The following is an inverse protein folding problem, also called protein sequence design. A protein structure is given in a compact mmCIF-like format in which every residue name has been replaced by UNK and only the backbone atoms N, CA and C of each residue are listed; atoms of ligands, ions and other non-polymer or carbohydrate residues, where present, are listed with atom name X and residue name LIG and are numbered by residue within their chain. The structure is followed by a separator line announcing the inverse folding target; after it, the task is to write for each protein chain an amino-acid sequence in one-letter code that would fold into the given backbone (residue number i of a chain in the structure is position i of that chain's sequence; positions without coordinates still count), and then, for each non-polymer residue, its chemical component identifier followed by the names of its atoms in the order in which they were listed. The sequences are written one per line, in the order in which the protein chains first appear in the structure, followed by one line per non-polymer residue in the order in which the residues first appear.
data_IF_923605402366
#
_entry.id   IF_923605402366
#
_cell.length_a   1.000
_cell.length_b   1.000
_cell.length_c   1.000
_cell.angle_alpha   90.00
_cell.angle_beta   90.00
_cell.angle_gamma   90.00
#
_symmetry.space_group_name_H-M   'P 1'
#
loop_
_entity.id
_entity.type
_entity.pdbx_description
1 polymer ?
#
# COMPACT_ATOMS: atom_id res chain seq x y z
N UNK A 1 9.21 -35.17 -9.43
CA UNK A 1 7.63 -35.23 -10.11
C UNK A 1 7.46 -35.72 -11.76
N UNK A 2 7.34 -36.62 -12.16
CA UNK A 2 7.38 -37.07 -13.39
C UNK A 2 5.91 -36.51 -14.27
N UNK A 3 6.50 -35.59 -15.28
CA UNK A 3 5.59 -34.98 -15.87
C UNK A 3 5.38 -35.87 -17.19
N UNK A 4 3.70 -36.60 -17.42
CA UNK A 4 3.64 -37.21 -18.18
C UNK A 4 4.35 -36.70 -19.79
N UNK A 5 4.78 -37.34 -20.88
CA UNK A 5 5.32 -37.49 -22.51
C UNK A 5 4.58 -35.92 -23.10
N UNK A 6 3.44 -36.67 -22.80
CA UNK A 6 2.24 -35.31 -23.99
C UNK A 6 2.13 -34.33 -23.33
N UNK A 7 2.42 -34.03 -21.94
CA UNK A 7 2.25 -32.88 -21.83
C UNK A 7 3.79 -31.63 -21.75
N UNK A 8 5.04 -32.42 -22.29
CA UNK A 8 6.05 -32.16 -22.53
C UNK A 8 5.92 -31.79 -24.56
N UNK A 9 5.53 -32.71 -24.78
CA UNK A 9 5.50 -32.59 -26.39
C UNK A 9 4.37 -30.96 -26.68
N UNK A 10 3.75 -30.77 -26.07
CA UNK A 10 2.98 -29.69 -26.20
C UNK A 10 2.87 -28.59 -25.34
N UNK A 11 4.38 -28.42 -24.59
CA UNK A 11 4.70 -27.42 -23.60
C UNK A 11 4.29 -26.30 -24.85
N UNK A 12 4.30 -26.14 -26.44
CA UNK A 12 4.31 -24.91 -27.07
C UNK A 12 2.93 -24.26 -27.17
N UNK A 13 2.00 -25.23 -27.27
CA UNK A 13 0.53 -24.85 -27.60
C UNK A 13 -0.15 -24.09 -26.79
N UNK A 14 -0.96 -22.98 -27.61
CA UNK A 14 -2.04 -22.21 -26.57
C UNK A 14 -2.90 -23.12 -26.05
N UNK A 15 -3.60 -22.86 -25.42
CA UNK A 15 -4.95 -24.08 -24.57
C UNK A 15 -4.29 -25.35 -24.71
N UNK A 16 -3.14 -25.88 -25.33
CA UNK A 16 -3.43 -27.43 -25.72
C UNK A 16 -4.64 -27.51 -26.88
N UNK A 17 -4.75 -26.87 -27.50
CA UNK A 17 -6.07 -26.30 -28.91
C UNK A 17 -4.96 -26.15 -30.27
N UNK A 18 -3.95 -25.18 -30.05
CA UNK A 18 -3.41 -24.20 -31.19
C UNK A 18 -1.58 -24.53 -31.04
N UNK A 19 -1.52 -25.47 -32.12
CA UNK A 19 -0.30 -25.59 -32.56
C UNK A 19 0.52 -24.45 -32.80
N UNK A 20 1.61 -24.39 -32.66
CA UNK A 20 2.91 -23.49 -32.84
C UNK A 20 2.71 -22.44 -34.39
N UNK A 21 2.55 -23.60 -35.36
CA UNK A 21 2.25 -22.73 -36.60
C UNK A 21 1.01 -22.65 -37.11
N UNK A 22 0.25 -22.50 -36.29
CA UNK A 22 -1.15 -22.27 -36.77
C UNK A 22 -1.19 -20.59 -36.97
N UNK A 23 -1.96 -20.28 -38.38
CA UNK A 23 -2.03 -19.07 -38.64
C UNK A 23 -2.81 -18.15 -37.46
N UNK A 24 -3.83 -18.96 -37.29
CA UNK A 24 -4.31 -18.17 -36.31
C UNK A 24 -3.26 -17.08 -35.52
N UNK A 25 -2.61 -17.87 -34.80
CA UNK A 25 -1.63 -17.83 -34.06
C UNK A 25 -0.42 -16.28 -34.42
N UNK A 26 -0.23 -17.29 -35.83
CA UNK A 26 0.62 -15.81 -36.21
C UNK A 26 0.42 -14.83 -36.58
N UNK A 27 -0.71 -14.33 -37.01
CA UNK A 27 -1.76 -13.27 -37.36
C UNK A 27 -2.43 -12.71 -35.80
N UNK A 28 -2.50 -13.13 -34.81
CA UNK A 28 -2.55 -13.03 -33.52
C UNK A 28 -1.32 -12.16 -32.92
N UNK A 29 -0.68 -12.60 -32.88
CA UNK A 29 1.20 -12.07 -32.86
C UNK A 29 1.68 -11.06 -33.91
N UNK A 30 1.29 -10.93 -34.74
CA UNK A 30 0.99 -10.01 -35.52
C UNK A 30 0.38 -8.58 -35.40
N UNK A 31 -0.59 -8.74 -34.89
CA UNK A 31 -1.92 -7.66 -34.88
C UNK A 31 -1.25 -7.25 -33.18
N UNK A 32 -0.56 -8.53 -32.06
CA UNK A 32 -0.03 -7.60 -30.67
C UNK A 32 1.56 -7.17 -31.10
N UNK A 33 2.23 -7.11 -31.83
CA UNK A 33 3.53 -6.28 -32.30
C UNK A 33 3.50 -5.29 -33.13
N UNK A 34 1.75 -4.95 -33.24
CA UNK A 34 1.94 -3.85 -34.24
C UNK A 34 1.28 -2.51 -33.38
N UNK A 35 2.47 -1.51 -33.07
CA UNK A 35 2.56 -0.14 -32.14
C UNK A 35 0.96 0.17 -32.38
N UNK A 36 0.45 0.55 -33.28
CA UNK A 36 -1.48 1.11 -33.36
C UNK A 36 -2.03 0.19 -32.78
N UNK A 37 -1.85 -1.17 -32.61
CA UNK A 37 -2.80 -2.22 -31.50
C UNK A 37 -2.42 -1.60 -30.22
N UNK A 38 -1.08 -1.02 -29.35
CA UNK A 38 -1.16 -0.24 -28.13
C UNK A 38 -1.58 0.96 -28.30
N UNK A 39 -2.01 1.71 -29.26
CA UNK A 39 -2.51 3.26 -29.34
C UNK A 39 -4.07 3.34 -29.14
N UNK A 40 -4.16 2.16 -29.78
CA UNK A 40 -5.46 1.89 -29.90
C UNK A 40 -6.48 1.37 -28.66
N UNK A 41 -5.62 0.68 -28.30
CA UNK A 41 -6.25 0.00 -26.63
C UNK A 41 -5.79 1.40 -25.93
N UNK A 42 -5.15 1.85 -26.00
CA UNK A 42 -4.33 3.01 -24.92
C UNK A 42 -5.74 4.37 -24.85
N UNK A 43 -6.17 4.53 -26.27
CA UNK A 43 -7.27 5.42 -26.90
C UNK A 43 -8.76 4.49 -25.96
N UNK A 44 -9.18 3.75 -26.30
CA UNK A 44 -10.35 2.79 -25.30
C UNK A 44 -9.84 3.29 -23.56
N UNK A 45 -8.80 2.87 -22.91
CA UNK A 45 -8.76 2.98 -21.68
C UNK A 45 -8.98 4.16 -21.27
N UNK A 46 -8.63 5.60 -22.03
CA UNK A 46 -8.72 6.93 -22.02
C UNK A 46 -10.15 7.67 -21.74
N UNK A 47 -10.64 7.21 -22.83
CA UNK A 47 -12.13 6.74 -22.94
C UNK A 47 -13.04 6.91 -21.88
N UNK A 48 -12.63 5.32 -21.59
CA UNK A 48 -13.00 4.74 -20.15
C UNK A 48 -13.10 5.33 -19.07
N UNK A 49 -11.96 6.28 -18.99
CA UNK A 49 -11.23 6.89 -17.99
C UNK A 49 -13.08 8.26 -17.72
N UNK A 50 -12.78 8.70 -19.37
CA UNK A 50 -13.89 9.89 -19.04
C UNK A 50 -14.67 9.77 -19.15
N UNK A 51 -15.41 8.32 -19.22
CA UNK A 51 -16.91 8.00 -18.71
C UNK A 51 -16.85 7.80 -17.50
N UNK A 52 -16.26 7.14 -16.31
CA UNK A 52 -16.33 7.32 -15.00
C UNK A 52 -16.33 8.78 -14.59
N UNK A 53 -15.38 9.88 -14.73
CA UNK A 53 -14.88 10.52 -14.54
C UNK A 53 -16.20 11.83 -14.42
N UNK A 54 -17.59 11.70 -15.86
CA UNK A 54 -18.23 11.72 -16.39
C UNK A 54 -19.80 11.36 -14.74
N UNK A 55 -19.47 10.21 -14.52
CA UNK A 55 -20.53 9.67 -13.35
C UNK A 55 -20.41 10.38 -11.86
N UNK A 56 -22.03 11.17 -11.84
CA UNK A 56 -22.63 11.89 -10.56
C UNK A 56 -23.94 11.33 -10.30
N UNK A 57 -23.58 11.15 -8.96
CA UNK A 57 -24.52 10.70 -8.52
C UNK A 57 -25.89 10.94 -8.27
N UNK A 58 -26.28 12.22 -9.08
CA UNK A 58 -27.08 12.95 -9.06
C UNK A 58 -27.58 12.68 -10.14
N UNK A 59 -27.38 11.45 -11.50
CA UNK A 59 -28.52 10.97 -12.24
C UNK A 59 -29.49 10.49 -12.12
N UNK A 60 -31.25 10.74 -12.82
CA UNK A 60 -31.79 10.06 -12.62
C UNK A 60 -31.53 8.35 -12.88
N UNK A 61 -32.75 7.73 -12.65
CA UNK A 61 -32.40 6.28 -12.83
C UNK A 61 -32.81 5.96 -14.20
N UNK A 62 -33.69 6.78 -14.91
CA UNK A 62 -34.40 6.79 -16.17
C UNK A 62 -33.48 7.54 -17.73
N UNK A 63 -32.36 7.92 -17.24
CA UNK A 63 -32.01 9.55 -17.72
C UNK A 63 -31.07 8.80 -19.06
N UNK A 64 -31.26 9.64 -19.98
CA UNK A 64 -30.88 8.44 -21.61
C UNK A 64 -28.68 8.92 -21.19
N UNK A 65 -28.47 9.63 -20.19
CA UNK A 65 -27.39 9.98 -19.98
C UNK A 65 -26.48 8.16 -18.75
N UNK A 66 -27.40 7.64 -18.03
CA UNK A 66 -27.04 6.67 -17.43
C UNK A 66 -27.41 4.83 -18.66
N UNK A 67 -27.93 5.51 -19.29
CA UNK A 67 -28.04 4.24 -20.19
C UNK A 67 -27.07 4.72 -21.21
N UNK A 68 -26.73 5.76 -21.87
CA UNK A 68 -25.37 5.72 -22.12
C UNK A 68 -23.94 5.56 -21.60
N UNK A 69 -24.13 5.57 -20.28
CA UNK A 69 -22.76 5.39 -19.21
C UNK A 69 -22.91 3.53 -19.33
N UNK A 70 -24.21 2.81 -19.32
CA UNK A 70 -24.39 1.24 -19.10
C UNK A 70 -23.99 0.84 -20.39
N UNK A 71 -24.23 1.25 -21.71
CA UNK A 71 -24.09 1.14 -23.12
C UNK A 71 -22.21 1.42 -23.31
N UNK A 72 -22.02 2.38 -22.76
CA UNK A 72 -20.19 2.85 -23.09
C UNK A 72 -19.62 1.79 -21.80
N UNK A 73 -19.99 1.38 -20.92
CA UNK A 73 -19.30 0.35 -20.09
C UNK A 73 -19.34 -1.39 -20.72
N UNK A 74 -20.43 -1.72 -21.50
CA UNK A 74 -20.30 -2.81 -21.99
C UNK A 74 -19.38 -2.51 -23.35
N UNK A 75 -19.18 -1.60 -24.10
CA UNK A 75 -18.43 -2.03 -25.16
C UNK A 75 -17.01 -1.20 -24.66
N UNK A 76 -16.43 -0.83 -23.73
CA UNK A 76 -15.19 -1.17 -23.45
C UNK A 76 -14.88 -2.65 -22.87
N UNK A 77 -15.76 -2.88 -22.09
CA UNK A 77 -15.59 -4.10 -21.39
C UNK A 77 -15.62 -5.37 -22.18
N UNK A 78 -16.28 -5.66 -23.56
CA UNK A 78 -16.18 -6.30 -24.79
C UNK A 78 -14.55 -5.96 -25.31
N UNK A 79 -14.12 -4.75 -25.84
CA UNK A 79 -12.84 -4.63 -26.51
C UNK A 79 -11.77 -5.09 -25.80
N UNK A 80 -11.79 -5.17 -24.25
CA UNK A 80 -10.69 -5.20 -23.41
C UNK A 80 -11.27 -7.30 -23.11
N UNK A 81 -12.32 -7.67 -23.03
CA UNK A 81 -12.23 -9.13 -23.49
C UNK A 81 -11.08 -9.38 -24.95
N UNK A 82 -12.05 -8.84 -26.11
CA UNK A 82 -11.45 -9.03 -27.18
C UNK A 82 -10.10 -9.14 -26.98
N UNK A 83 -9.62 -8.04 -26.96
CA UNK A 83 -8.02 -7.91 -26.46
C UNK A 83 -7.23 -8.84 -25.53
N UNK A 84 -8.03 -8.84 -24.29
CA UNK A 84 -7.26 -10.26 -23.80
C UNK A 84 -7.04 -11.63 -24.22
N UNK A 85 -8.44 -11.87 -25.28
CA UNK A 85 -8.66 -13.16 -25.74
C UNK A 85 -7.52 -13.32 -27.00
N UNK A 86 -6.90 -11.99 -28.05
CA UNK A 86 -6.08 -11.87 -28.94
C UNK A 86 -4.79 -12.13 -28.06
N UNK A 87 -4.38 -11.78 -27.01
CA UNK A 87 -3.10 -12.21 -26.19
C UNK A 87 -2.87 -13.32 -25.51
N UNK A 88 -4.07 -14.24 -25.08
CA UNK A 88 -4.05 -15.04 -24.88
C UNK A 88 -4.07 -16.51 -26.10
N UNK A 89 -4.45 -16.13 -26.78
CA UNK A 89 -4.02 -16.74 -28.37
C UNK A 89 -2.98 -16.81 -28.25
N UNK A 90 -2.02 -15.69 -28.65
CA UNK A 90 -0.89 -15.60 -29.18
C UNK A 90 0.51 -16.12 -28.41
N UNK A 91 0.19 -16.06 -26.50
CA UNK A 91 1.17 -15.78 -26.12
C UNK A 91 0.98 -17.38 -25.08
N UNK A 92 0.27 -18.44 -25.41
CA UNK A 92 -0.06 -19.37 -24.42
C UNK A 92 -0.50 -19.04 -22.93
N UNK A 93 -1.42 -19.89 -22.60
CA UNK A 93 -1.93 -19.31 -20.78
C UNK A 93 -1.04 -19.49 -19.89
N UNK A 94 -0.74 -21.12 -19.89
CA UNK A 94 0.24 -21.22 -18.97
C UNK A 94 1.56 -21.93 -18.85
N UNK A 95 1.18 -22.49 -19.95
CA UNK A 95 2.83 -23.05 -20.71
C UNK A 95 3.23 -22.51 -21.97
N UNK A 96 4.89 -22.24 -21.61
CA UNK A 96 5.68 -21.33 -22.78
C UNK A 96 6.67 -20.25 -22.03
N UNK A 97 8.00 -20.62 -22.63
CA UNK A 97 8.83 -19.38 -21.83
C UNK A 97 8.16 -17.73 -22.21
N UNK A 98 7.32 -17.54 -22.71
CA UNK A 98 6.44 -16.33 -22.79
C UNK A 98 5.08 -16.39 -22.10
N UNK A 99 4.70 -17.59 -21.53
CA UNK A 99 3.09 -17.47 -21.05
C UNK A 99 2.57 -16.17 -20.38
N UNK A 100 1.22 -16.01 -20.97
CA UNK A 100 0.47 -14.81 -20.71
C UNK A 100 0.99 -14.82 -19.16
N UNK A 101 0.27 -15.51 -17.99
CA UNK A 101 0.09 -15.44 -16.67
C UNK A 101 1.96 -14.99 -15.88
N UNK A 102 2.88 -15.54 -16.56
CA UNK A 102 4.29 -15.15 -16.48
C UNK A 102 4.59 -14.04 -16.18
N UNK A 103 3.71 -12.80 -16.89
CA UNK A 103 3.97 -11.26 -16.38
C UNK A 103 2.90 -10.91 -15.47
N UNK A 104 3.22 -10.28 -14.72
CA UNK A 104 2.55 -9.49 -13.62
C UNK A 104 1.63 -8.44 -13.93
N UNK A 105 2.00 -7.91 -15.34
CA UNK A 105 1.31 -6.45 -15.42
C UNK A 105 0.34 -7.23 -16.20
N UNK A 106 0.65 -8.35 -16.86
CA UNK A 106 -0.70 -8.89 -17.90
C UNK A 106 -1.90 -9.63 -17.07
N UNK A 107 -1.24 -10.41 -15.74
CA UNK A 107 -2.20 -10.76 -14.79
C UNK A 107 -3.20 -9.77 -14.11
N UNK A 108 -2.43 -8.73 -14.32
CA UNK A 108 -3.53 -7.47 -13.55
C UNK A 108 -4.36 -7.65 -14.47
N UNK A 109 -4.21 -6.96 -15.86
CA UNK A 109 -4.94 -6.74 -16.97
C UNK A 109 -6.16 -7.65 -17.03
N UNK A 110 -5.55 -8.80 -16.91
CA UNK A 110 -6.61 -9.95 -17.49
C UNK A 110 -7.33 -10.57 -15.95
N UNK A 111 -7.13 -9.97 -14.36
CA UNK A 111 -7.96 -9.69 -13.62
C UNK A 111 -8.78 -8.84 -13.32
N UNK A 112 -8.43 -7.24 -13.79
CA UNK A 112 -9.45 -6.20 -14.13
C UNK A 112 -10.60 -6.72 -15.32
N UNK A 113 -10.18 -7.54 -16.43
CA UNK A 113 -10.85 -7.73 -16.86
C UNK A 113 -11.99 -8.80 -16.77
N UNK A 114 -11.71 -9.79 -15.84
CA UNK A 114 -12.38 -10.75 -15.43
C UNK A 114 -13.58 -10.09 -14.54
N UNK A 115 -13.35 -9.24 -13.34
CA UNK A 115 -14.02 -9.01 -12.37
C UNK A 115 -15.03 -7.90 -13.13
N UNK A 116 -14.70 -7.17 -14.53
CA UNK A 116 -15.89 -6.53 -15.04
C UNK A 116 -16.67 -7.64 -15.84
N UNK A 117 -15.95 -8.50 -16.10
CA UNK A 117 -17.12 -9.65 -16.62
C UNK A 117 -18.20 -10.13 -15.64
N UNK A 118 -17.63 -10.77 -14.69
CA UNK A 118 -18.37 -11.01 -13.27
C UNK A 118 -19.36 -9.75 -12.88
N UNK A 119 -18.99 -8.60 -13.28
CA UNK A 119 -19.97 -7.30 -12.70
C UNK A 119 -20.75 -7.20 -13.46
N UNK A 120 -20.82 -7.75 -14.93
CA UNK A 120 -22.22 -7.90 -16.15
C UNK A 120 -22.83 -8.97 -15.53
N UNK A 121 -22.13 -10.26 -15.46
CA UNK A 121 -23.20 -11.20 -14.96
C UNK A 121 -23.65 -10.94 -13.97
N UNK A 122 -23.28 -10.61 -12.97
CA UNK A 122 -23.83 -10.46 -11.74
C UNK A 122 -25.08 -9.40 -11.66
N UNK A 123 -24.98 -8.57 -12.55
CA UNK A 123 -26.12 -7.18 -13.01
C UNK A 123 -27.46 -7.69 -13.83
N UNK A 124 -26.61 -9.27 -14.76
CA UNK A 124 -27.69 -9.48 -15.10
C UNK A 124 -29.01 -10.21 -14.51
N UNK A 125 -27.69 -10.87 -13.73
CA UNK A 125 -28.71 -12.10 -12.78
C UNK A 125 -29.31 -11.64 -11.34
N UNK A 126 -29.28 -10.78 -11.29
CA UNK A 126 -29.48 -9.87 -10.33
C UNK A 126 -31.43 -10.07 -9.56
N UNK A 127 -31.79 -10.41 -10.91
CA UNK A 127 -33.68 -10.70 -10.38
C UNK A 127 -33.91 -11.49 -8.95
N UNK A 128 -32.66 -11.60 -7.97
CA UNK A 128 -33.01 -12.64 -6.99
C UNK A 128 -31.99 -12.43 -5.51
N UNK A 129 -32.53 -11.25 -5.11
CA UNK A 129 -32.01 -11.66 -3.35
C UNK A 129 -30.92 -9.92 -2.76
N UNK A 130 -31.39 -9.80 -1.87
CA UNK A 130 -30.77 -8.69 -1.26
C UNK A 130 -29.03 -8.56 -0.68
N UNK A 131 -28.76 -10.02 -0.96
CA UNK A 131 -27.37 -9.74 -0.40
C UNK A 131 -26.42 -9.64 -1.29
N UNK A 132 -27.23 -10.03 -2.79
CA UNK A 132 -26.31 -9.41 -3.74
C UNK A 132 -26.11 -8.18 -4.13
N UNK A 133 -26.81 -7.52 -3.31
CA UNK A 133 -26.75 -5.29 -3.40
C UNK A 133 -25.59 -5.37 -2.77
N UNK A 134 -25.27 -6.11 -1.97
CA UNK A 134 -23.64 -6.34 -1.30
C UNK A 134 -22.54 -6.06 -2.01
N UNK A 135 -22.53 -7.33 -2.63
CA UNK A 135 -21.43 -7.35 -3.51
C UNK A 135 -21.16 -7.03 -4.59
N UNK A 136 -22.34 -6.37 -5.31
CA UNK A 136 -22.82 -5.29 -6.44
C UNK A 136 -22.18 -4.02 -6.57
N UNK A 137 -22.22 -3.79 -4.77
CA UNK A 137 -21.53 -2.67 -4.39
C UNK A 137 -20.44 -2.81 -4.40
N UNK A 138 -19.30 -3.76 -4.31
CA UNK A 138 -17.94 -4.42 -4.20
C UNK A 138 -17.41 -3.94 -5.35
N UNK A 139 -18.44 -4.91 -6.45
CA UNK A 139 -18.00 -5.06 -7.89
C UNK A 139 -17.65 -3.52 -8.67
N UNK A 140 -18.93 -3.03 -8.24
CA UNK A 140 -19.02 -1.69 -8.94
C UNK A 140 -17.81 -0.80 -8.22
N UNK A 141 -17.57 -0.88 -7.17
CA UNK A 141 -16.38 0.01 -6.73
C UNK A 141 -14.83 -0.43 -7.79
N UNK A 142 -14.86 -1.79 -7.97
CA UNK A 142 -13.41 -2.60 -8.23
C UNK A 142 -13.28 -1.56 -10.08
N UNK A 143 -14.83 -1.27 -10.35
CA UNK A 143 -14.37 -0.64 -11.93
C UNK A 143 -13.53 0.76 -12.28
N UNK A 144 -13.60 1.54 -10.89
CA UNK A 144 -13.02 2.73 -10.60
C UNK A 144 -11.01 1.85 -10.77
N UNK A 145 -10.59 1.00 -10.64
CA UNK A 145 -9.27 0.82 -10.96
C UNK A 145 -8.91 0.42 -12.44
N UNK A 146 -9.98 0.88 -12.86
CA UNK A 146 -9.87 0.40 -14.92
C UNK A 146 -8.09 1.41 -15.11
N UNK A 147 -8.32 2.65 -14.47
CA UNK A 147 -7.18 3.50 -15.03
C UNK A 147 -5.63 3.09 -14.42
N UNK A 148 -5.71 1.70 -14.19
CA UNK A 148 -4.44 1.12 -13.65
C UNK A 148 -4.30 0.35 -14.61
N UNK A 149 -4.91 0.03 -15.65
CA UNK A 149 -4.16 -0.67 -17.11
C UNK A 149 -3.26 0.44 -17.69
N UNK A 150 -3.13 1.81 -17.47
CA UNK A 150 -2.47 2.57 -18.03
C UNK A 150 -1.01 1.86 -18.03
N UNK A 151 -0.55 1.76 -16.50
CA UNK A 151 0.65 1.54 -16.11
C UNK A 151 0.76 0.01 -16.97
N UNK A 152 0.03 -0.48 -17.01
CA UNK A 152 0.15 -2.05 -17.81
C UNK A 152 0.66 -1.66 -19.32
N UNK A 153 0.50 -0.79 -19.70
CA UNK A 153 0.66 -0.27 -21.25
C UNK A 153 2.17 0.74 -20.74
N UNK A 154 1.97 1.79 -20.65
CA UNK A 154 2.67 2.60 -20.69
C UNK A 154 4.04 2.17 -19.47
N UNK A 155 5.16 1.92 -20.30
CA UNK A 155 6.23 1.30 -20.28
C UNK A 155 7.35 2.08 -19.31
N UNK A 156 7.15 3.53 -19.34
CA UNK A 156 8.03 5.06 -18.24
C UNK A 156 7.09 4.61 -16.91
N UNK A 157 5.96 4.68 -16.99
CA UNK A 157 5.17 4.24 -15.58
C UNK A 157 5.09 3.07 -15.33
N UNK A 158 5.40 1.72 -15.55
CA UNK A 158 6.22 0.06 -15.04
C UNK A 158 7.46 0.83 -14.34
N UNK A 159 8.20 1.44 -15.20
CA UNK A 159 9.68 1.71 -14.42
C UNK A 159 9.49 2.46 -13.15
N UNK A 160 8.46 3.53 -13.14
CA UNK A 160 8.25 4.29 -11.86
C UNK A 160 7.87 3.46 -10.77
N UNK A 161 6.62 2.66 -11.11
CA UNK A 161 6.21 1.43 -9.95
C UNK A 161 6.93 0.77 -9.46
N UNK A 162 7.91 -0.06 -10.29
CA UNK A 162 8.44 -1.27 -9.97
C UNK A 162 9.77 -0.64 -9.60
N UNK A 163 10.11 0.31 -9.64
CA UNK A 163 11.04 1.25 -8.42
C UNK A 163 10.33 1.88 -6.87
N UNK A 164 9.40 2.49 -7.29
CA UNK A 164 8.94 2.22 -6.03
C UNK A 164 8.38 1.68 -5.00
N UNK A 165 7.44 -0.20 -5.63
CA UNK A 165 7.97 -1.66 -5.20
C UNK A 165 9.55 -1.80 -4.47
N UNK A 166 10.16 -1.71 -5.67
CA UNK A 166 11.73 -1.97 -4.63
C UNK A 166 12.04 -1.30 -3.81
N UNK A 167 11.53 0.19 -3.61
CA UNK A 167 12.07 1.07 -2.46
C UNK A 167 11.17 0.49 -1.09
N UNK A 168 10.15 0.44 -1.25
CA UNK A 168 9.21 -0.28 -0.42
C UNK A 168 9.72 -1.72 0.47
N UNK A 169 10.20 -2.18 0.06
CA UNK A 169 11.12 -2.97 0.68
C UNK A 169 12.24 -2.92 1.75
N UNK A 170 13.45 -2.05 1.86
CA UNK A 170 13.44 -1.50 3.06
C UNK A 170 12.91 -0.58 3.89
N UNK A 171 11.74 -0.29 3.35
CA UNK A 171 11.41 0.91 4.57
C UNK A 171 10.20 0.05 5.28
N UNK A 172 9.81 -1.16 4.60
CA UNK A 172 8.92 -2.20 5.66
C UNK A 172 9.64 -2.24 6.93
N UNK A 173 10.69 -2.94 7.46
CA UNK A 173 11.47 -2.89 8.62
C UNK A 173 11.80 -1.85 9.30
N UNK A 174 11.46 -0.75 8.86
CA UNK A 174 11.11 0.51 9.69
C UNK A 174 10.06 0.94 10.34
N UNK A 175 8.71 0.30 9.48
CA UNK A 175 7.50 0.89 9.39
C UNK A 175 7.45 -0.35 10.36
N UNK A 176 7.46 -1.54 10.53
CA UNK A 176 7.09 -2.43 11.38
C UNK A 176 7.61 -1.96 13.21
N UNK A 177 8.79 -1.55 13.05
CA UNK A 177 9.73 -0.56 14.25
C UNK A 177 8.34 0.03 14.75
N UNK A 178 8.14 1.18 13.78
CA UNK A 178 7.34 1.89 14.11
C UNK A 178 5.70 1.42 14.30
N UNK A 179 4.98 0.75 14.09
CA UNK A 179 3.77 -0.21 14.20
C UNK A 179 4.03 -0.46 15.54
N UNK A 180 5.03 -1.15 16.44
CA UNK A 180 5.35 -1.67 17.69
C UNK A 180 5.88 -0.43 18.58
N UNK A 181 6.45 0.85 18.18
CA UNK A 181 5.97 1.66 19.27
C UNK A 181 4.49 2.28 19.33
N UNK A 182 3.94 2.64 17.90
CA UNK A 182 2.46 2.93 18.19
C UNK A 182 1.26 2.14 18.85
N UNK A 183 1.85 0.34 18.97
CA UNK A 183 0.94 -0.35 19.69
C UNK A 183 1.34 -0.55 21.47
N UNK A 184 2.72 0.18 21.85
CA UNK A 184 2.83 0.29 22.82
C UNK A 184 2.07 1.61 23.70
N UNK A 185 2.32 2.50 23.05
CA UNK A 185 2.17 3.82 23.19
C UNK A 185 0.28 3.59 22.83
N UNK A 186 -0.16 2.90 22.49
CA UNK A 186 -1.72 2.91 22.19
C UNK A 186 -2.04 2.07 23.44
N UNK A 187 -1.85 0.87 24.34
CA UNK A 187 -1.75 0.32 24.97
C UNK A 187 -1.84 1.43 26.10
N UNK A 188 -1.05 2.04 26.08
CA UNK A 188 -0.43 2.93 27.88
C UNK A 188 -1.59 3.92 27.36
N UNK A 189 -2.09 4.35 26.14
CA UNK A 189 -3.09 5.79 25.89
C UNK A 189 -4.22 5.04 26.55
N UNK A 190 -4.38 3.81 26.16
CA UNK A 190 -5.62 2.92 26.75
C UNK A 190 -5.76 2.94 27.79
N UNK A 191 -4.58 2.72 28.77
CA UNK A 191 -4.58 1.96 30.35
C UNK A 191 -4.92 3.51 31.16
N UNK A 192 -4.31 4.84 29.96
CA UNK A 192 -4.81 5.55 31.15
C UNK A 192 -6.28 6.68 30.71
N UNK A 193 -6.48 6.41 30.03
CA UNK A 193 -7.58 7.46 29.05
C UNK A 193 -9.41 7.10 28.66
N UNK A 194 -8.89 5.62 28.50
CA UNK A 194 -10.44 4.48 28.84
C UNK A 194 -11.56 5.31 29.46
N UNK A 195 -12.11 5.64 29.01
CA UNK A 195 -13.47 6.20 29.19
C UNK A 195 -13.79 7.76 30.03
N UNK A 196 -12.51 8.18 29.85
CA UNK A 196 -12.36 9.78 29.79
C UNK A 196 -12.14 11.14 28.58
N UNK A 197 -12.96 10.32 27.35
CA UNK A 197 -12.71 10.82 26.31
C UNK A 197 -14.22 11.30 26.40
N UNK A 198 -15.29 11.41 27.13
CA UNK A 198 -16.80 11.57 26.78
C UNK A 198 -17.15 13.17 27.26
N UNK A 199 -18.19 13.63 26.36
CA UNK A 199 -18.41 14.98 27.09
C UNK A 199 -20.15 15.08 26.58
N UNK A 200 -21.06 16.31 27.57
CA UNK A 200 -22.35 16.10 27.32
C UNK A 200 -22.54 17.02 26.49
N UNK A 201 -23.36 17.34 25.75
CA UNK A 201 -24.24 17.47 24.44
C UNK A 201 -25.32 18.51 24.95
N UNK A 202 -25.50 19.52 25.01
CA UNK A 202 -26.62 20.19 25.31
C UNK A 202 -26.35 21.74 25.52
N UNK A 203 -28.05 22.27 25.31
CA UNK A 203 -27.85 24.14 25.62
C UNK A 203 -27.22 24.53 26.00
N UNK A 204 -27.06 23.99 27.69
CA UNK A 204 -26.46 24.68 28.64
C UNK A 204 -25.58 23.61 29.42
N UNK A 205 -24.31 23.28 29.13
CA UNK A 205 -23.36 22.20 29.55
C UNK A 205 -22.36 23.00 31.39
N UNK A 206 -22.63 24.22 31.39
CA UNK A 206 -21.41 24.86 32.35
C UNK A 206 -22.03 24.50 33.62
N UNK A 207 -22.80 23.93 34.27
CA UNK A 207 -23.41 23.69 35.38
C UNK A 207 -22.84 22.19 35.61
N UNK A 208 -22.97 21.43 34.66
CA UNK A 208 -23.26 20.13 34.47
C UNK A 208 -21.47 19.29 34.83
N UNK A 209 -21.50 18.66 36.29
CA UNK A 209 -20.07 17.83 36.33
C UNK A 209 -20.26 16.74 36.24
N UNK A 210 -20.86 15.31 36.02
CA UNK A 210 -21.35 14.48 35.50
C UNK A 210 -21.86 13.56 34.71
N UNK A 211 -21.75 12.59 34.51
CA UNK A 211 -22.31 11.46 33.10
C UNK A 211 -24.47 11.84 33.65
N UNK A 212 -24.05 11.58 35.04
CA UNK A 212 -25.78 11.49 35.73
C UNK A 212 -26.21 12.47 35.61
N UNK A 213 -25.74 13.50 35.80
CA UNK A 213 -26.29 15.47 35.48
C UNK A 213 -26.40 15.43 34.05
N UNK A 214 -25.75 15.26 33.48
CA UNK A 214 -25.99 15.47 31.98
C UNK A 214 -26.97 15.00 31.38
N UNK A 215 -27.03 13.63 32.01
CA UNK A 215 -28.92 12.36 31.44
C UNK A 215 -29.89 12.77 32.21
N UNK A 216 -29.77 13.78 33.64
CA UNK A 216 -30.77 14.14 34.34
C UNK A 216 -31.64 15.34 33.65
N UNK A 217 -30.53 15.83 33.03
CA UNK A 217 -31.17 17.37 32.06
C UNK A 217 -31.47 17.29 30.47
N UNK A 218 -31.68 15.75 29.90
CA UNK A 218 -31.60 15.26 28.96
C UNK A 218 -30.96 15.37 28.01
N UNK A 219 -29.83 15.63 28.37
CA UNK A 219 -28.49 15.81 27.62
C UNK A 219 -27.84 14.73 27.00
N UNK A 220 -27.39 14.51 25.65
CA UNK A 220 -26.59 13.54 25.20
C UNK A 220 -25.01 13.26 25.89
N UNK A 221 -24.77 12.21 25.98
CA UNK A 221 -23.41 11.99 26.84
C UNK A 221 -22.28 11.27 25.90
N UNK A 222 -21.92 12.04 24.75
CA UNK A 222 -21.02 11.67 23.52
C UNK A 222 -19.62 11.23 23.79
N UNK A 223 -18.82 10.52 22.60
CA UNK A 223 -17.16 10.10 22.88
C UNK A 223 -17.17 10.76 21.80
N UNK A 224 -15.66 11.58 22.03
CA UNK A 224 -15.22 12.10 20.88
C UNK A 224 -14.79 11.40 19.75
N UNK A 225 -14.77 11.72 18.66
CA UNK A 225 -14.26 10.74 17.49
C UNK A 225 -12.63 10.13 17.55
N UNK A 226 -11.79 11.01 18.17
CA UNK A 226 -10.46 10.66 18.70
C UNK A 226 -10.54 10.38 20.08
N UNK A 227 -10.01 8.93 20.17
CA UNK A 227 -10.43 9.05 22.49
C UNK A 227 -9.62 7.48 22.36
N UNK A 228 -9.51 6.95 23.19
CA UNK A 228 -8.73 5.73 23.86
C UNK A 228 -9.43 4.50 24.51
N UNK A 229 -10.93 4.57 24.21
CA UNK A 229 -11.20 3.15 25.10
C UNK A 229 -10.90 1.84 24.21
N UNK A 230 -10.17 1.79 23.10
CA UNK A 230 -9.74 0.55 22.84
C UNK A 230 -8.17 0.86 21.56
N UNK A 231 -7.75 -0.16 21.61
CA UNK A 231 -6.40 -0.34 20.73
C UNK A 231 -6.69 0.55 19.32
N UNK A 232 -7.55 0.15 18.65
CA UNK A 232 -8.08 0.54 17.15
C UNK A 232 -8.20 2.13 17.67
N UNK A 233 -8.84 2.84 17.95
CA UNK A 233 -9.31 3.91 18.27
C UNK A 233 -8.16 5.25 18.82
N UNK A 234 -7.49 4.25 19.87
CA UNK A 234 -6.19 4.22 19.96
C UNK A 234 -5.10 4.90 19.37
N UNK A 235 -5.07 4.02 18.46
CA UNK A 235 -3.84 3.92 17.43
C UNK A 235 -4.35 5.14 16.33
N UNK A 236 -5.66 5.07 15.97
CA UNK A 236 -6.38 6.34 14.94
C UNK A 236 -5.87 7.71 15.80
N UNK A 237 -6.02 7.72 16.86
CA UNK A 237 -6.10 8.72 17.80
C UNK A 237 -3.97 9.50 17.73
N UNK A 238 -3.39 8.73 17.95
CA UNK A 238 -1.70 8.56 17.90
C UNK A 238 -1.56 8.97 16.47
N UNK A 239 -2.28 8.04 15.42
CA UNK A 239 -1.63 8.57 13.91
C UNK A 239 -2.03 10.07 13.83
N UNK A 240 -3.47 10.83 14.20
CA UNK A 240 -3.53 12.11 14.15
C UNK A 240 -2.91 12.59 14.84
N UNK A 241 -2.14 12.84 15.64
CA UNK A 241 -1.17 13.67 16.96
C UNK A 241 0.11 13.30 16.18
N UNK A 242 0.26 12.42 15.67
CA UNK A 242 2.02 12.42 14.58
C UNK A 242 1.67 13.10 13.55
N UNK A 243 0.53 12.54 12.68
CA UNK A 243 0.50 14.20 11.46
C UNK A 243 0.52 15.49 12.03
N UNK A 244 0.26 15.27 13.24
CA UNK A 244 0.46 17.41 13.71
C UNK A 244 -1.13 17.79 12.96
N UNK A 245 -2.08 16.98 12.33
CA UNK A 245 -3.23 17.48 11.96
C UNK A 245 -4.39 16.99 13.03
N UNK A 246 -5.24 18.45 13.21
CA UNK A 246 -5.93 18.10 14.26
C UNK A 246 -5.56 18.02 15.80
N UNK A 247 -4.40 17.96 15.92
CA UNK A 247 -3.34 17.16 17.16
C UNK A 247 -3.86 18.39 18.81
N UNK A 248 -4.12 19.16 18.35
CA UNK A 248 -4.45 20.20 19.60
C UNK A 248 -5.70 20.09 19.97
N UNK A 249 -6.47 19.14 19.34
CA UNK A 249 -8.05 19.19 19.94
C UNK A 249 -7.96 17.93 20.68
N UNK A 250 -7.12 16.37 20.60
CA UNK A 250 -6.74 15.32 20.86
C UNK A 250 -6.13 16.04 22.74
N UNK A 251 -4.92 17.20 22.31
CA UNK A 251 -4.36 17.37 23.37
C UNK A 251 -5.22 17.96 24.72
N UNK A 252 -5.89 19.13 23.94
CA UNK A 252 -7.03 19.79 25.15
C UNK A 252 -8.00 18.96 25.40
N UNK A 253 -8.63 17.84 24.85
CA UNK A 253 -9.50 16.95 25.89
C UNK A 253 -9.29 16.26 26.86
N UNK A 254 -7.29 15.34 26.35
CA UNK A 254 -6.75 14.91 27.59
C UNK A 254 -6.52 15.66 28.63
N UNK A 255 -5.91 17.05 28.22
CA UNK A 255 -5.41 17.97 29.56
C UNK A 255 -6.66 18.29 30.31
N UNK A 256 -8.03 18.83 29.52
CA UNK A 256 -9.27 18.39 30.31
C UNK A 256 -9.70 17.20 31.11
N UNK A 257 -8.96 16.50 30.74
CA UNK A 257 -9.82 14.89 31.12
C UNK A 257 -9.65 14.80 32.58
N UNK A 258 -10.54 14.60 33.14
CA UNK A 258 -10.64 14.34 34.74
C UNK A 258 -10.83 13.32 35.30
N UNK A 259 -11.28 12.35 35.25
CA UNK A 259 -12.35 11.43 35.35
C UNK A 259 -13.38 10.37 34.77
N UNK A 260 -13.60 8.98 35.44
CA UNK A 260 -14.09 8.36 34.33
C UNK A 260 -16.07 8.62 34.69
N UNK A 261 -16.93 8.88 33.57
CA UNK A 261 -17.94 9.44 33.82
C UNK A 261 -18.17 11.09 34.16
N UNK A 262 -17.02 11.53 34.22
CA UNK A 262 -17.03 13.21 34.82
C UNK A 262 -16.59 13.65 33.42
N UNK A 263 -17.35 15.19 33.75
CA UNK A 263 -17.05 16.14 32.60
C UNK A 263 -16.04 16.28 32.72
N UNK A 264 -15.04 17.09 31.54
CA UNK A 264 -13.97 17.58 31.37
C UNK A 264 -14.08 19.00 31.96
N UNK A 265 -12.58 19.21 32.81
CA UNK A 265 -12.63 20.62 33.69
C UNK A 265 -11.55 21.51 32.65
N UNK A 266 -12.69 22.78 33.01
CA UNK A 266 -11.14 23.39 32.45
C UNK A 266 -10.41 24.66 33.35
N UNK A 267 -10.46 23.96 34.50
CA UNK A 267 -10.00 24.71 35.75
C UNK A 267 -8.19 24.09 35.58
N UNK A 268 -7.01 25.07 35.92
CA UNK A 268 -5.54 25.02 35.66
C UNK A 268 -5.56 24.38 36.62
N UNK A 269 -6.08 23.92 37.73
CA UNK A 269 -5.80 22.78 39.43
C UNK A 269 -6.38 21.59 39.34
N UNK A 270 -6.81 21.15 38.25
CA UNK A 270 -7.86 20.05 37.73
C UNK A 270 -6.91 19.34 36.61
N UNK A 271 -6.10 19.95 35.91
CA UNK A 271 -5.47 19.96 34.65
C UNK A 271 -4.52 18.55 35.17
N UNK A 272 -4.85 17.82 34.10
CA UNK A 272 -3.47 16.60 33.69
C UNK A 272 -2.68 16.99 33.18
N UNK A 273 -1.68 17.87 33.80
CA UNK A 273 -0.43 18.82 33.08
C UNK A 273 0.57 17.19 32.31
N UNK A 274 0.91 16.46 33.56
CA UNK A 274 1.30 14.81 33.42
C UNK A 274 1.07 14.20 31.43
N UNK A 275 -0.24 14.55 31.28
CA UNK A 275 -0.74 13.91 30.17
C UNK A 275 -0.09 14.59 29.10
N UNK A 276 -0.31 15.96 29.40
CA UNK A 276 0.82 17.23 27.95
C UNK A 276 2.34 16.63 27.90
N UNK A 277 2.72 16.45 29.01
CA UNK A 277 3.96 16.03 29.39
C UNK A 277 4.19 14.48 28.57
N UNK A 278 3.61 13.73 28.78
CA UNK A 278 3.47 12.26 28.06
C UNK A 278 3.16 12.30 26.59
N UNK A 279 2.16 13.45 26.32
CA UNK A 279 1.96 13.01 24.79
C UNK A 279 2.97 14.33 23.87
N UNK A 280 3.96 14.91 24.67
CA UNK A 280 4.67 15.97 24.08
C UNK A 280 5.88 14.81 23.97
N UNK A 281 6.09 14.13 24.71
CA UNK A 281 6.97 13.15 25.21
C UNK A 281 7.01 11.88 23.62
N UNK A 282 5.97 11.48 23.33
CA UNK A 282 5.55 10.69 22.69
C UNK A 282 5.57 11.38 21.30
N UNK A 283 4.92 12.33 21.02
CA UNK A 283 5.75 13.33 20.28
C UNK A 283 6.50 13.99 19.05
N UNK A 284 7.79 14.08 20.28
CA UNK A 284 8.91 14.01 20.25
C UNK A 284 9.75 13.04 19.74
N UNK A 285 9.88 11.47 20.47
CA UNK A 285 10.06 10.86 19.84
C UNK A 285 9.60 10.01 18.88
N UNK A 286 8.54 10.45 18.43
CA UNK A 286 8.22 9.92 17.08
C UNK A 286 8.15 10.94 15.74
N UNK A 287 8.37 11.93 16.30
CA UNK A 287 8.89 12.75 15.29
C UNK A 287 10.42 12.82 14.99
N UNK A 288 11.10 12.16 15.76
CA UNK A 288 12.72 11.84 15.88
C UNK A 288 12.92 10.28 15.10
N UNK A 289 12.05 9.43 15.30
CA UNK A 289 12.24 8.22 14.35
C UNK A 289 11.25 8.57 13.02
N UNK A 290 10.27 9.46 12.87
CA UNK A 290 9.86 9.54 11.55
C UNK A 290 11.11 10.53 10.62
N UNK A 291 11.47 11.19 11.11
CA UNK A 291 12.89 12.16 10.98
C UNK A 291 14.09 11.00 9.89
N UNK A 292 14.55 10.32 11.04
CA UNK A 292 14.90 9.46 10.95
C UNK A 292 14.47 8.44 9.57
N UNK A 293 13.55 8.16 9.70
CA UNK A 293 13.50 7.38 8.64
C UNK A 293 12.99 8.24 7.24
N UNK A 294 12.91 9.40 6.86
CA UNK A 294 12.60 10.13 5.92
C UNK A 294 14.57 10.18 6.02
N UNK A 295 15.25 10.81 6.75
CA UNK A 295 17.05 10.92 6.35
C UNK A 295 17.18 9.59 5.84
N UNK A 296 16.97 8.66 6.51
CA UNK A 296 18.08 6.99 6.65
C UNK A 296 17.60 6.45 5.67
N UNK A 297 16.20 6.20 5.14
CA UNK A 297 15.34 5.33 3.78
C UNK A 297 16.09 5.90 2.67
N UNK A 298 16.01 7.17 1.77
CA UNK A 298 16.45 7.73 0.87
C UNK A 298 17.67 7.48 0.61
N UNK A 299 18.66 7.85 1.93
CA UNK A 299 20.19 7.58 1.69
C UNK A 299 20.56 6.15 2.02
N UNK A 300 19.90 5.52 2.47
CA UNK A 300 20.16 3.66 2.42
C UNK A 300 19.59 3.59 1.01
N UNK A 301 18.70 3.90 0.49
CA UNK A 301 18.08 3.27 -1.58
C UNK A 301 19.32 4.38 -2.23
N UNK A 302 20.12 5.80 -2.17
CA UNK A 302 20.62 6.08 -2.46
C UNK A 302 22.26 5.13 -2.63
N UNK A 303 22.84 5.07 -0.84
CA UNK A 303 24.02 4.36 -1.04
C UNK A 303 23.46 2.81 -1.72
N UNK A 304 22.75 2.12 -1.93
CA UNK A 304 22.35 0.62 -2.45
C UNK A 304 22.64 0.53 -3.45
N UNK A 305 22.04 1.97 -4.19
CA UNK A 305 22.09 2.11 -5.96
C UNK A 305 23.29 2.53 -6.15
N UNK A 306 23.96 3.17 -5.53
CA UNK A 306 24.84 3.55 -6.18
C UNK A 306 26.17 2.80 -6.10
N UNK A 307 26.18 1.86 -4.60
CA UNK A 307 27.03 0.34 -4.66
C UNK A 307 26.67 -0.51 -5.73
N UNK A 308 25.50 -0.88 -6.40
CA UNK A 308 25.15 -1.63 -7.36
C UNK A 308 25.58 -1.33 -8.54
N UNK A 309 25.13 0.00 -8.68
CA UNK A 309 26.00 0.60 -9.72
C UNK A 309 27.33 0.63 -10.59
N UNK A 310 28.26 1.06 -9.07
CA UNK A 310 29.53 0.48 -9.21
C UNK A 310 29.86 -0.58 -9.58
N UNK A 311 29.32 -1.44 -9.04
CA UNK A 311 29.94 -3.21 -8.64
C UNK A 311 28.86 -3.61 -10.43
N UNK A 312 27.92 -3.56 -11.01
CA UNK A 312 27.59 -3.64 -12.53
C UNK A 312 28.84 -2.60 -13.27
N UNK A 313 28.94 -1.67 -13.15
CA UNK A 313 30.65 -0.74 -14.09
C UNK A 313 31.14 -1.50 -13.60
N UNK A 314 32.01 -2.16 -13.18
CA UNK A 314 33.50 -3.21 -12.72
C UNK A 314 32.78 -4.49 -13.45
N UNK A 315 31.92 -5.12 -12.93
CA UNK A 315 31.51 -6.08 -13.80
C UNK A 315 31.17 -6.17 -15.94
N UNK A 316 30.75 -4.79 -16.14
CA UNK A 316 31.41 -4.69 -17.19
C UNK A 316 32.20 -4.53 -17.88
N UNK A 317 33.26 -3.71 -17.03
CA UNK A 317 34.30 -3.52 -17.25
C UNK A 317 35.46 -4.65 -16.75
N UNK A 318 35.78 -5.49 -16.18
CA UNK A 318 35.68 -7.09 -15.77
C UNK A 318 35.13 -7.96 -17.11
N UNK A 319 34.39 -8.26 -17.42
CA UNK A 319 33.87 -9.36 -18.75
C UNK A 319 34.23 -8.36 -20.25
N UNK A 320 34.52 -7.11 -20.51
CA UNK A 320 34.85 -6.67 -21.21
C UNK A 320 36.50 -7.16 -21.58
N UNK A 321 37.29 -6.86 -20.50
CA UNK A 321 39.04 -7.38 -20.42
C UNK A 321 38.61 -8.79 -20.37
N UNK A 322 37.55 -9.64 -20.05
CA UNK A 322 38.15 -10.81 -20.32
C UNK A 322 37.21 -11.41 -22.02
N UNK A 323 36.65 -10.44 -22.78
CA UNK A 323 36.47 -10.42 -23.98
C UNK A 323 37.64 -10.02 -24.88
N UNK A 324 38.61 -9.01 -23.95
CA UNK A 324 39.98 -9.27 -25.17
C UNK A 324 41.52 -10.33 -24.42
N UNK A 325 40.51 -11.29 -22.98
CA UNK A 325 41.91 -12.35 -23.17
C UNK A 325 40.79 -13.42 -23.56
N UNK A 326 39.82 -13.79 -23.78
CA UNK A 326 39.49 -14.84 -23.95
C UNK A 326 39.55 -14.98 -25.66
N UNK A 327 39.41 -13.88 -26.67
CA UNK A 327 40.54 -13.90 -28.10
C UNK A 327 41.89 -14.55 -27.82
N UNK A 328 42.36 -15.22 -27.05
CA UNK A 328 43.90 -15.52 -26.77
C UNK A 328 43.98 -17.04 -25.89
N UNK A 329 43.13 -17.22 -25.44
CA UNK A 329 43.74 -18.84 -24.62
C UNK A 329 42.29 -19.48 -24.16
N UNK A 330 42.01 -20.77 -24.68
CA UNK A 330 40.79 -21.98 -24.33
C UNK A 330 41.62 -22.22 -22.90
N UNK A 331 41.48 -22.17 -21.73
CA UNK A 331 40.99 -23.12 -20.92
C UNK A 331 39.43 -22.57 -19.93
N UNK A 332 39.04 -23.12 -19.23
CA UNK A 332 38.20 -22.68 -18.14
C UNK A 332 37.87 -24.21 -16.97
N UNK A 333 38.44 -23.89 -15.52
CA UNK A 333 37.69 -25.16 -14.33
C UNK A 333 36.79 -23.84 -13.41
N UNK A 334 36.21 -24.21 -13.09
CA UNK A 334 34.59 -23.64 -11.65
C UNK A 334 35.51 -22.95 -10.59
N UNK A 335 35.93 -22.15 -10.74
CA UNK A 335 36.16 -21.30 -9.33
C UNK A 335 34.63 -20.08 -8.98
N UNK A 336 33.71 -19.70 -9.81
CA UNK A 336 32.70 -18.79 -9.65
C UNK A 336 31.52 -19.00 -9.08
N UNK A 337 30.97 -20.12 -8.34
CA UNK A 337 29.99 -19.96 -7.20
C UNK A 337 29.94 -19.85 -5.73
N UNK A 338 31.61 -20.26 -5.61
CA UNK A 338 32.02 -19.35 -3.46
C UNK A 338 32.10 -17.98 -3.76
N UNK A 339 32.27 -17.05 -4.54
CA UNK A 339 32.93 -15.56 -4.35
C UNK A 339 31.79 -15.20 -4.13
N UNK A 340 30.53 -15.32 -5.15
CA UNK A 340 29.51 -14.14 -5.12
C UNK A 340 28.24 -14.91 -3.95
N UNK A 341 28.52 -15.59 -2.82
CA UNK A 341 27.52 -16.42 -1.59
C UNK A 341 28.53 -15.28 -0.86
N UNK A 342 29.67 -14.99 -0.79
CA UNK A 342 30.23 -14.51 0.71
C UNK A 342 30.53 -12.93 0.17
N UNK A 343 29.90 -12.48 -0.80
CA UNK A 343 30.39 -10.97 -1.20
C UNK A 343 28.62 -10.28 -0.80
N UNK A 344 27.92 -11.21 -1.16
CA UNK A 344 26.65 -10.71 -0.94
C UNK A 344 26.27 -11.00 0.60
N UNK A 345 26.60 -11.96 0.90
CA UNK A 345 26.53 -11.53 2.72
C UNK A 345 27.40 -10.52 3.79
N UNK A 346 28.47 -10.30 3.07
CA UNK A 346 29.37 -9.21 3.47
C UNK A 346 28.33 -7.88 3.14
N UNK A 347 27.62 -7.48 2.00
CA UNK A 347 26.89 -6.25 2.06
C UNK A 347 25.79 -6.72 2.48
N UNK A 348 25.02 -7.09 3.10
CA UNK A 348 23.75 -7.51 3.93
C UNK A 348 24.07 -7.12 5.21
N UNK A 349 25.51 -7.67 5.87
CA UNK A 349 26.27 -7.54 6.96
C UNK A 349 26.51 -6.44 7.02
N UNK A 350 27.04 -5.54 6.39
CA UNK A 350 27.90 -4.15 6.58
C UNK A 350 26.17 -3.20 6.74
N UNK A 351 25.33 -3.40 6.01
CA UNK A 351 23.88 -2.64 5.63
C UNK A 351 23.26 -3.00 7.27
N UNK A 352 23.24 -3.68 7.81
CA UNK A 352 22.85 -4.40 9.15
C UNK A 352 23.19 -3.42 10.00
N UNK A 353 25.00 -3.48 10.40
CA UNK A 353 25.03 -3.08 11.52
C UNK A 353 25.44 -1.58 11.76
N UNK A 354 25.63 -1.04 10.26
CA UNK A 354 25.51 0.34 10.23
C UNK A 354 24.19 1.37 10.91
N UNK A 355 23.06 0.90 10.48
CA UNK A 355 21.76 0.85 10.82
C UNK A 355 21.46 0.62 12.27
N UNK A 356 21.33 -0.66 12.83
CA UNK A 356 21.73 -1.11 14.44
C UNK A 356 22.42 0.20 15.17
N UNK A 357 23.76 0.56 14.46
CA UNK A 357 24.68 1.39 15.54
C UNK A 357 24.26 3.05 15.09
N UNK A 358 24.16 3.44 14.14
CA UNK A 358 23.49 4.86 13.99
C UNK A 358 21.84 5.11 14.84
N UNK A 359 21.07 4.52 14.66
CA UNK A 359 19.62 4.11 15.67
C UNK A 359 20.09 4.59 16.97
N UNK A 360 20.88 3.24 17.49
CA UNK A 360 21.82 3.04 18.69
C UNK A 360 22.39 4.45 19.49
N UNK A 361 23.24 5.34 18.37
CA UNK A 361 24.17 5.88 18.75
C UNK A 361 23.09 7.31 18.89
N UNK A 362 22.24 7.68 18.14
CA UNK A 362 21.25 8.72 17.89
C UNK A 362 19.87 8.24 19.25
N UNK A 363 19.90 7.47 19.36
CA UNK A 363 18.54 6.69 20.28
C UNK A 363 19.76 7.52 22.18
N UNK A 364 21.05 7.04 22.48
CA UNK A 364 21.64 7.18 22.93
C UNK A 364 22.19 8.68 23.22
N UNK A 365 22.62 9.29 22.64
CA UNK A 365 23.17 10.74 21.94
C UNK A 365 21.77 11.99 22.60
N UNK A 366 20.43 11.67 22.51
CA UNK A 366 19.44 12.45 22.44
C UNK A 366 18.44 11.79 24.12
N UNK A 367 18.69 10.70 24.41
CA UNK A 367 17.72 10.52 25.74
C UNK A 367 18.89 10.86 26.92
N UNK A 368 18.78 12.09 27.75
CA UNK A 368 19.03 12.42 29.15
C UNK A 368 18.19 11.76 29.60
N UNK A 369 18.47 10.15 29.91
CA UNK A 369 17.95 9.28 30.96
C UNK A 369 18.58 9.95 32.34
N UNK A 370 19.59 10.88 32.41
CA UNK A 370 19.98 11.26 33.60
C UNK A 370 19.44 12.49 34.59
N UNK A 371 18.43 12.86 33.35
CA UNK A 371 17.94 14.00 33.75
C UNK A 371 16.37 13.69 33.99
N UNK A 372 16.08 12.79 33.61
CA UNK A 372 14.26 12.05 33.66
C UNK A 372 14.28 10.74 35.06
N UNK A 373 15.26 10.58 35.73
CA UNK A 373 15.10 9.43 37.30
C UNK A 373 15.45 10.77 37.94
N UNK A 374 16.08 11.95 37.71
CA UNK A 374 15.82 12.40 39.31
C UNK A 374 14.47 12.81 39.83
N UNK A 375 13.70 11.78 40.51
CA UNK A 375 13.00 12.32 41.70
C UNK A 375 13.50 13.22 42.53
N UNK A 376 12.47 14.02 42.65
CA UNK A 376 12.55 14.94 43.91
C UNK A 376 11.78 14.08 44.82
N UNK A 377 12.20 13.74 46.15
CA UNK A 377 11.78 12.80 47.32
C UNK A 377 11.05 14.43 47.67
N UNK A 378 10.35 14.08 47.99
CA UNK A 378 9.28 15.06 49.19
C UNK A 378 9.54 15.53 50.26
N UNK A 379 9.55 16.86 50.26
CA UNK A 379 8.22 17.39 50.93
C UNK A 379 7.30 18.02 50.42
#
# INVERSE_FOLDING_TARGET
PYKPKFCESRKEWSLYLFAPHNKVRMQCRKIIAHKVFDHVVLLFIFLNCITIALERPDIGADSPERLFMTISNYIFTAVFVTEMSIKVIAMALVFGDGAYLRSTWNTLDGFLVLVSLVDIIVSLASDSGARILGILRVLRLLRTLRPLRVISRAPGLKLVVETLITSLKPIGNIVLICCAFFIIFGILGVQLFKGKFYYCEGLDTKNITNKSDCLRANYKWLKHKYNFDNLGQALMSLFVLSSKDGWVNIMYTGLDAVGLDQQRSKDPKNSNDFFVLKCCTFLRLLLLLLMTMMITAPLHSRHTVTVCSIAGLKRNSQTAMRFQQEGNTNDRSPIHANHISERDRMCRQASGKYLSLLVLTTMLRLLPLSKLLSFPGPP
#
